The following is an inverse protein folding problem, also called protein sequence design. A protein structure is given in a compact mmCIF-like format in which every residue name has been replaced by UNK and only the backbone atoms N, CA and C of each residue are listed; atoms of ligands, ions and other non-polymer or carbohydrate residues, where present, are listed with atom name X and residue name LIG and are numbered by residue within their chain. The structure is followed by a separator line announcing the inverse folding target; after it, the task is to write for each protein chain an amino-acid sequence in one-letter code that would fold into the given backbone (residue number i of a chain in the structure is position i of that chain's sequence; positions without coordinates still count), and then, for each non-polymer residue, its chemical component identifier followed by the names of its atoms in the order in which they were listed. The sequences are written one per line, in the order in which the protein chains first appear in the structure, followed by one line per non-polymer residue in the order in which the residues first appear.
data_IF_516961435342
#
_entry.id   IF_516961435342
#
_cell.length_a   1.000
_cell.length_b   1.000
_cell.length_c   1.000
_cell.angle_alpha   90.00
_cell.angle_beta   90.00
_cell.angle_gamma   90.00
#
_symmetry.space_group_name_H-M   'P 1'
#
loop_
_entity.id
_entity.type
_entity.pdbx_description
1 polymer ?
#
# COMPACT_ATOMS: atom_id res chain seq x y z
N UNK A 1 30.23 22.21 11.51
CA UNK A 1 30.40 20.88 12.11
C UNK A 1 29.17 20.44 12.56
N UNK A 2 28.76 19.66 11.52
CA UNK A 2 27.63 19.06 11.29
C UNK A 2 27.20 17.75 10.35
N UNK A 3 27.39 16.62 11.49
CA UNK A 3 27.53 15.66 10.95
C UNK A 3 26.48 14.80 11.58
N UNK A 4 25.72 13.36 11.30
CA UNK A 4 24.99 12.51 12.12
C UNK A 4 23.54 13.10 12.46
N UNK A 5 22.70 13.07 11.49
CA UNK A 5 21.40 12.25 11.93
C UNK A 5 20.48 12.33 10.64
N UNK A 6 20.63 11.20 9.85
CA UNK A 6 19.94 10.58 9.13
C UNK A 6 19.46 9.00 8.75
N UNK A 7 20.19 8.17 10.00
CA UNK A 7 19.78 6.83 10.34
C UNK A 7 18.78 6.69 10.89
N UNK A 8 17.39 6.70 10.18
CA UNK A 8 16.58 7.04 11.31
C UNK A 8 14.64 6.73 10.82
N UNK A 9 14.69 5.76 9.86
CA UNK A 9 13.72 5.48 9.31
C UNK A 9 14.66 3.25 8.07
N UNK A 10 13.97 2.38 8.70
CA UNK A 10 14.35 1.37 7.92
C UNK A 10 13.20 1.43 6.99
N UNK A 11 14.22 1.56 5.65
CA UNK A 11 13.62 1.54 4.07
C UNK A 11 13.11 0.39 3.89
N UNK A 12 12.84 -0.60 4.69
CA UNK A 12 12.95 -2.30 3.82
C UNK A 12 11.68 -3.08 4.35
N UNK A 13 10.79 -2.37 4.81
CA UNK A 13 9.27 -3.02 4.93
C UNK A 13 8.32 -2.50 3.77
N UNK A 14 8.73 -0.89 3.12
CA UNK A 14 7.70 -1.07 1.96
C UNK A 14 7.33 -2.04 1.14
N UNK A 15 8.02 -2.70 0.59
CA UNK A 15 8.13 -3.62 -0.07
C UNK A 15 6.94 -4.83 0.01
N UNK A 16 7.42 -5.53 1.58
CA UNK A 16 6.13 -5.91 2.41
C UNK A 16 5.01 -5.86 2.56
N UNK A 17 5.05 -4.49 2.91
CA UNK A 17 3.75 -3.57 3.14
C UNK A 17 2.73 -3.67 1.86
N UNK A 18 3.57 -3.40 0.45
CA UNK A 18 2.86 -3.35 -0.62
C UNK A 18 2.52 -4.61 -0.81
N UNK A 19 3.14 -5.72 -0.63
CA UNK A 19 2.74 -7.33 -0.88
C UNK A 19 1.84 -7.77 -0.54
N UNK A 20 1.38 -7.06 1.55
CA UNK A 20 0.54 -7.65 2.10
C UNK A 20 -0.99 -7.15 1.46
N UNK A 21 -1.04 -5.41 1.50
CA UNK A 21 -2.12 -4.81 0.53
C UNK A 21 -2.35 -5.41 -0.57
N UNK A 22 -1.68 -5.78 -1.44
CA UNK A 22 -2.04 -6.30 -3.03
C UNK A 22 -2.87 -7.71 -2.57
N UNK A 23 -2.33 -8.67 -1.57
CA UNK A 23 -2.99 -9.95 -1.21
C UNK A 23 -4.63 -9.37 -0.50
N UNK A 24 -4.36 -8.40 0.34
CA UNK A 24 -5.80 -7.94 0.88
C UNK A 24 -6.26 -7.17 0.23
N UNK A 25 -6.55 -6.44 -1.15
CA UNK A 25 -7.31 -5.84 -2.37
C UNK A 25 -7.93 -7.30 -2.81
N UNK A 26 -6.92 -8.36 -2.90
CA UNK A 26 -7.76 -9.88 -3.50
C UNK A 26 -8.75 -10.10 -2.83
N UNK A 27 -8.27 -10.41 -1.43
CA UNK A 27 -9.39 -10.99 -0.31
C UNK A 27 -10.32 -10.05 -0.43
N UNK A 28 -10.39 -8.68 -0.33
CA UNK A 28 -11.64 -7.71 -0.10
C UNK A 28 -12.40 -7.70 -1.21
N UNK A 29 -11.88 -7.97 -2.63
CA UNK A 29 -12.48 -8.16 -4.00
C UNK A 29 -13.42 -9.81 -3.74
N UNK A 30 -13.23 -10.55 -2.80
CA UNK A 30 -13.65 -12.09 -3.05
C UNK A 30 -14.76 -11.92 -1.80
N UNK A 31 -14.64 -11.00 -0.86
CA UNK A 31 -15.59 -10.86 0.28
C UNK A 31 -16.49 -9.89 -0.47
N UNK A 32 -16.42 -9.36 -1.47
CA UNK A 32 -17.58 -8.00 -2.09
C UNK A 32 -18.18 -9.01 -3.39
N UNK A 33 -17.40 -10.07 -4.25
CA UNK A 33 -18.69 -11.29 -5.21
C UNK A 33 -19.28 -11.68 -3.89
N UNK A 34 -18.85 -12.49 -2.67
CA UNK A 34 -19.77 -13.35 -1.91
C UNK A 34 -20.78 -12.62 -1.47
N UNK A 35 -20.61 -11.22 -1.37
CA UNK A 35 -21.73 -10.35 -0.68
C UNK A 35 -23.01 -10.11 -1.56
N UNK A 36 -22.68 -9.86 -2.80
CA UNK A 36 -23.38 -9.69 -4.17
C UNK A 36 -24.21 -10.60 -4.55
N UNK A 37 -23.33 -11.83 -4.60
CA UNK A 37 -24.29 -12.86 -4.97
C UNK A 37 -25.29 -13.61 -3.96
N UNK A 38 -25.01 -13.33 -2.54
CA UNK A 38 -25.87 -13.42 -1.47
C UNK A 38 -27.01 -12.54 -1.31
N UNK A 39 -26.70 -11.19 -1.32
CA UNK A 39 -27.90 -10.07 -1.68
C UNK A 39 -28.35 -10.41 -2.96
N UNK A 40 -27.68 -10.70 -3.93
CA UNK A 40 -28.59 -11.42 -5.32
C UNK A 40 -29.91 -12.85 -4.94
N UNK A 41 -28.86 -13.64 -4.14
CA UNK A 41 -30.12 -14.56 -3.91
C UNK A 41 -31.18 -14.25 -2.41
N UNK A 42 -31.13 -12.82 -2.01
CA UNK A 42 -31.73 -12.76 -1.15
C UNK A 42 -31.44 -12.70 0.46
N UNK A 43 -29.87 -13.82 0.46
CA UNK A 43 -29.86 -14.19 1.15
C UNK A 43 -28.95 -12.87 2.57
N UNK A 44 -28.89 -11.58 2.48
CA UNK A 44 -28.29 -10.95 3.37
C UNK A 44 -28.75 -9.16 2.43
N UNK A 45 -28.63 -8.26 3.40
CA UNK A 45 -29.15 -6.77 2.81
C UNK A 45 -27.96 -6.19 2.23
N UNK A 46 -28.80 -5.16 1.23
CA UNK A 46 -27.67 -4.59 0.18
C UNK A 46 -26.66 -3.91 1.42
N UNK A 47 -26.82 -3.47 2.58
CA UNK A 47 -25.76 -2.68 3.31
C UNK A 47 -24.67 -3.53 3.76
N UNK A 48 -24.66 -5.00 3.36
CA UNK A 48 -23.58 -6.04 3.67
C UNK A 48 -22.43 -5.89 2.30
N UNK A 49 -22.88 -5.58 0.85
CA UNK A 49 -22.24 -5.19 -0.46
C UNK A 49 -21.82 -3.75 -0.20
N UNK A 50 -22.70 -2.79 0.12
CA UNK A 50 -22.06 -1.37 0.54
C UNK A 50 -20.49 -1.36 1.55
N UNK A 51 -20.57 -2.15 2.53
CA UNK A 51 -19.57 -2.80 3.38
C UNK A 51 -18.30 -3.31 3.03
N UNK A 52 -18.65 -4.08 2.08
CA UNK A 52 -17.68 -4.38 1.49
C UNK A 52 -16.60 -3.76 0.49
N UNK A 53 -17.85 -3.44 -0.65
CA UNK A 53 -17.40 -2.29 -1.33
C UNK A 53 -16.38 -1.20 -0.39
N UNK A 54 -17.20 -0.39 0.39
CA UNK A 54 -16.17 0.53 1.78
C UNK A 54 -14.71 -0.37 2.22
N UNK A 55 -14.78 -1.28 2.81
CA UNK A 55 -13.63 -1.94 2.62
C UNK A 55 -12.37 -2.17 1.97
N UNK A 56 -13.13 -2.75 0.11
CA UNK A 56 -12.35 -2.96 -1.16
C UNK A 56 -11.97 -1.15 -1.56
N UNK A 57 -12.45 -0.51 -1.12
CA UNK A 57 -11.89 0.69 -1.29
C UNK A 57 -10.81 1.26 -0.59
N UNK A 58 -11.11 1.21 0.57
CA UNK A 58 -10.00 1.64 1.64
C UNK A 58 -8.43 0.92 1.85
N UNK A 59 -8.72 -0.44 1.09
CA UNK A 59 -7.53 -1.14 0.88
C UNK A 59 -6.76 -1.02 -0.32
N UNK A 60 -7.41 -0.32 -1.31
CA UNK A 60 -7.69 -0.33 -2.48
C UNK A 60 -6.41 1.14 -2.03
N UNK A 61 -6.53 2.57 -1.82
CA UNK A 61 -5.90 3.37 -1.26
C UNK A 61 -5.06 3.47 -0.06
N UNK A 62 -4.74 2.43 0.03
CA UNK A 62 -3.48 2.31 1.11
C UNK A 62 -2.58 1.66 0.01
N UNK A 63 -3.07 0.27 -0.69
CA UNK A 63 -1.86 0.38 -1.69
C UNK A 63 -1.64 1.31 -2.32
N UNK A 64 -2.04 2.14 -2.94
CA UNK A 64 -1.76 3.45 -3.92
C UNK A 64 -0.24 4.20 -3.02
N UNK A 65 -0.82 4.20 -1.81
CA UNK A 65 0.01 5.01 -0.84
C UNK A 65 1.37 4.36 -0.58
N UNK A 66 1.15 2.88 -0.37
CA UNK A 66 2.32 2.26 -0.24
C UNK A 66 3.60 1.87 -1.32
N UNK A 67 2.61 2.09 -2.94
CA UNK A 67 3.49 2.16 -4.01
C UNK A 67 4.20 3.52 -4.07
N UNK A 68 3.21 4.57 -3.89
CA UNK A 68 3.87 5.78 -3.55
C UNK A 68 5.54 6.29 -3.02
N UNK A 69 5.10 5.17 -1.50
CA UNK A 69 6.55 5.03 -0.51
C UNK A 69 7.43 4.36 -1.06
N UNK A 70 6.84 3.14 -1.79
CA UNK A 70 7.91 2.37 -2.65
C UNK A 70 8.90 2.66 -4.05
N UNK A 71 8.08 3.91 -4.21
CA UNK A 71 9.00 4.54 -5.30
C UNK A 71 9.84 6.06 -4.89
N UNK A 72 9.46 6.03 -3.95
CA UNK A 72 10.26 7.41 -3.05
C UNK A 72 11.15 6.88 -2.63
N UNK A 73 11.09 5.57 -1.86
CA UNK A 73 12.21 4.61 -1.22
C UNK A 73 13.34 4.56 -2.09
N UNK A 74 12.74 4.11 -3.36
CA UNK A 74 13.77 3.59 -4.69
C UNK A 74 14.66 4.83 -5.07
N UNK A 75 13.84 5.94 -4.70
CA UNK A 75 14.48 7.02 -5.57
C UNK A 75 15.44 7.45 -4.98
N UNK A 76 15.17 7.71 -3.74
CA UNK A 76 16.87 7.35 -2.51
C UNK A 76 17.57 6.66 -2.63
N UNK A 77 17.22 5.28 -2.44
CA UNK A 77 18.49 4.41 -2.37
C UNK A 77 19.17 4.93 -4.07
N UNK A 78 18.49 5.11 -5.20
CA UNK A 78 19.52 5.42 -6.69
C UNK A 78 20.42 6.82 -6.12
N UNK A 79 19.62 7.88 -5.59
CA UNK A 79 20.72 9.15 -5.24
C UNK A 79 21.71 8.29 -4.53
N UNK A 80 21.42 7.37 -2.79
CA UNK A 80 22.68 7.07 -2.48
C UNK A 80 23.35 6.18 -2.86
N UNK A 81 23.03 5.21 -3.85
CA UNK A 81 23.62 4.41 -4.58
C UNK A 81 24.90 5.48 -5.67
N UNK A 82 24.60 6.99 -6.45
CA UNK A 82 24.98 7.15 -7.74
C UNK A 82 25.31 8.59 -7.45
N UNK A 83 24.61 8.79 -6.39
CA UNK A 83 24.77 10.59 -6.33
C UNK A 83 24.93 11.47 -4.57
N UNK A 84 25.66 10.55 -3.63
CA UNK A 84 26.52 10.52 -2.90
C UNK A 84 27.86 11.74 -2.64
N UNK A 85 28.60 11.47 -4.04
CA UNK A 85 29.98 11.57 -4.39
C UNK A 85 30.16 12.95 -4.93
N UNK A 86 28.70 13.74 -5.24
CA UNK A 86 29.00 14.90 -6.25
C UNK A 86 28.03 15.98 -5.19
N UNK A 87 27.72 16.16 -4.34
CA UNK A 87 27.82 17.35 -3.06
C UNK A 87 29.13 17.84 -2.37
N UNK A 88 29.89 18.05 -3.28
CA UNK A 88 31.30 19.00 -2.18
C UNK A 88 31.68 19.40 -3.34
N UNK A 89 31.56 20.87 -4.00
CA UNK A 89 31.92 21.95 -4.24
C UNK A 89 31.61 22.90 -3.10
#
# INVERSE_FOLDING_TARGET
MGLRNFAGSRPTDAPVRYGALAEAVTQNRQSLDLARDQYQHGLQDFLIVLDAQRSLLSVQDALVQSDQVLRTDLVALYKALGGGWAVEH
#
